data_IF_727763904217
#
_entry.id   IF_727763904217
#
_cell.length_a   1.000
_cell.length_b   1.000
_cell.length_c   1.000
_cell.angle_alpha   90.00
_cell.angle_beta   90.00
_cell.angle_gamma   90.00
#
_symmetry.space_group_name_H-M   'P 1'
#
loop_
_entity.id
_entity.type
_entity.pdbx_description
1 polymer ?
#
# COMPACT_ATOMS: atom_id res chain seq x y z
N UNK A 1 -39.45 -16.82 -27.78
CA UNK A 1 -39.03 -16.19 -26.70
C UNK A 1 -37.51 -15.69 -26.50
N UNK A 2 -37.27 -14.33 -26.86
CA UNK A 2 -36.25 -13.91 -27.45
C UNK A 2 -34.66 -14.27 -27.01
N UNK A 3 -33.82 -14.91 -27.58
CA UNK A 3 -32.44 -15.23 -26.90
C UNK A 3 -32.04 -13.76 -27.16
N UNK A 4 -31.52 -13.17 -25.55
CA UNK A 4 -30.81 -11.05 -25.53
C UNK A 4 -29.34 -11.83 -26.04
N UNK A 5 -29.39 -11.02 -27.40
CA UNK A 5 -28.46 -10.94 -27.90
C UNK A 5 -27.37 -9.94 -27.26
N UNK A 6 -25.97 -10.68 -26.46
CA UNK A 6 -25.31 -9.93 -25.73
C UNK A 6 -24.58 -8.86 -26.65
N UNK A 7 -24.76 -7.56 -26.69
CA UNK A 7 -23.69 -6.69 -27.54
C UNK A 7 -22.00 -6.88 -26.63
N UNK A 8 -21.39 -6.99 -27.68
CA UNK A 8 -20.02 -7.15 -27.45
C UNK A 8 -19.45 -5.68 -26.81
N UNK A 9 -19.10 -5.54 -26.19
CA UNK A 9 -18.53 -4.13 -26.24
C UNK A 9 -17.06 -4.12 -25.87
N UNK A 10 -16.56 -3.65 -26.66
CA UNK A 10 -15.22 -3.24 -26.55
C UNK A 10 -14.73 -2.30 -25.19
N UNK A 11 -14.06 -2.78 -24.58
CA UNK A 11 -13.28 -1.56 -23.16
C UNK A 11 -11.96 -1.47 -23.28
N UNK A 12 -11.31 -0.06 -23.42
CA UNK A 12 -10.15 -0.02 -23.62
C UNK A 12 -9.92 0.56 -22.24
N UNK A 13 -8.88 0.23 -21.51
CA UNK A 13 -8.49 0.54 -19.74
C UNK A 13 -6.93 1.37 -20.01
N UNK A 14 -6.50 2.54 -20.02
CA UNK A 14 -5.48 2.82 -19.82
C UNK A 14 -5.00 3.80 -18.40
N UNK A 15 -4.36 2.92 -17.72
CA UNK A 15 -3.64 3.35 -16.45
C UNK A 15 -2.56 4.23 -16.81
N UNK A 16 -2.41 5.55 -16.60
CA UNK A 16 -1.11 6.36 -16.32
C UNK A 16 -0.16 5.92 -15.16
N UNK A 17 0.85 5.66 -15.45
CA UNK A 17 1.83 4.47 -14.63
C UNK A 17 2.03 6.18 -13.44
N UNK A 18 2.91 6.74 -14.28
CA UNK A 18 3.22 8.04 -13.27
C UNK A 18 2.36 8.59 -12.19
N UNK A 19 1.05 8.32 -12.21
CA UNK A 19 -0.03 8.96 -11.20
C UNK A 19 -0.60 7.66 -10.64
N UNK A 20 -0.32 6.51 -10.57
CA UNK A 20 -0.92 5.17 -10.22
C UNK A 20 -0.02 5.11 -8.66
N UNK A 21 -0.58 4.72 -7.26
CA UNK A 21 -0.19 4.41 -6.45
C UNK A 21 0.13 3.79 -5.87
N UNK A 22 -0.32 2.89 -6.83
CA UNK A 22 -0.50 1.23 -7.26
C UNK A 22 -1.16 0.65 -5.34
N UNK A 23 -2.61 1.26 -5.07
CA UNK A 23 -3.64 1.15 -3.95
C UNK A 23 -4.08 0.07 -4.46
N UNK A 24 -4.50 -0.58 -5.41
CA UNK A 24 -5.55 -1.77 -5.72
C UNK A 24 -6.70 -1.23 -5.63
N UNK A 25 -6.92 -0.14 -5.52
CA UNK A 25 -8.97 -0.13 -5.50
C UNK A 25 -9.01 0.11 -6.73
N UNK A 26 -8.61 -0.14 -7.85
CA UNK A 26 -9.02 -0.39 -9.14
C UNK A 26 -8.93 -2.08 -9.15
N UNK A 27 -8.11 -3.09 -8.90
CA UNK A 27 -8.11 -4.51 -8.80
C UNK A 27 -9.09 -5.18 -7.93
N UNK A 28 -9.62 -4.35 -6.90
CA UNK A 28 -11.08 -4.54 -6.87
C UNK A 28 -12.49 -4.14 -6.90
N UNK A 29 -12.46 -2.64 -7.84
CA UNK A 29 -13.69 -2.08 -8.17
C UNK A 29 -13.68 -2.71 -9.76
N UNK A 30 -12.57 -3.66 -10.41
CA UNK A 30 -13.12 -4.23 -11.80
C UNK A 30 -13.45 -5.37 -11.26
N UNK A 31 -13.99 -6.30 -12.83
CA UNK A 31 -13.91 -7.71 -12.57
C UNK A 31 -12.49 -8.61 -12.48
N UNK A 32 -12.46 -9.29 -11.51
CA UNK A 32 -11.90 -10.29 -11.01
C UNK A 32 -10.78 -10.59 -12.22
N UNK A 33 -9.35 -10.58 -12.06
CA UNK A 33 -8.49 -10.37 -13.13
C UNK A 33 -8.47 -9.49 -14.25
N UNK A 34 -8.95 -8.64 -14.29
CA UNK A 34 -8.60 -7.58 -15.28
C UNK A 34 -7.61 -6.82 -14.98
N UNK A 35 -7.57 -6.47 -13.90
CA UNK A 35 -6.30 -5.49 -13.28
C UNK A 35 -5.82 -6.19 -12.00
N UNK A 36 -4.40 -6.59 -11.77
CA UNK A 36 -3.53 -6.76 -11.47
C UNK A 36 -2.63 -5.47 -10.53
N UNK A 37 -2.63 -5.08 -9.06
CA UNK A 37 -1.59 -4.38 -8.95
C UNK A 37 -0.64 -4.61 -7.74
N UNK A 38 0.94 -4.80 -7.70
CA UNK A 38 1.80 -4.89 -7.18
C UNK A 38 2.20 -3.66 -6.60
N UNK A 39 1.96 -3.48 -4.87
CA UNK A 39 2.25 -2.51 -4.22
C UNK A 39 4.17 -2.21 -4.62
N UNK A 40 3.94 -0.96 -4.24
CA UNK A 40 5.36 -0.70 -4.40
C UNK A 40 5.95 -0.74 -2.95
N UNK A 41 5.44 -0.46 -1.74
CA UNK A 41 5.35 -1.13 -0.83
C UNK A 41 4.93 -1.91 0.37
N UNK A 42 5.07 -2.65 0.64
CA UNK A 42 4.89 -3.95 1.96
C UNK A 42 4.61 -3.36 3.27
N UNK A 43 3.88 -3.78 4.16
CA UNK A 43 3.88 -3.40 5.42
C UNK A 43 2.99 -3.86 6.40
N UNK A 44 2.82 -3.17 7.73
CA UNK A 44 1.46 -3.50 8.62
C UNK A 44 1.23 -2.10 9.15
N UNK A 45 -0.51 -1.58 9.40
CA UNK A 45 -0.43 -0.26 9.90
C UNK A 45 -1.52 -1.12 11.26
N UNK A 46 -1.70 -0.48 11.93
CA UNK A 46 -2.43 -0.37 12.84
C UNK A 46 -3.25 0.99 13.19
N UNK A 47 -4.29 1.01 13.91
CA UNK A 47 -4.69 2.32 14.82
C UNK A 47 -5.37 1.54 16.45
N UNK A 48 -4.52 2.20 17.34
CA UNK A 48 -5.30 1.81 18.58
C UNK A 48 -6.57 2.28 18.89
N UNK A 49 -7.62 1.73 19.16
CA UNK A 49 -8.84 2.61 18.95
C UNK A 49 -8.72 2.91 20.91
N UNK A 50 -8.08 2.49 21.47
CA UNK A 50 -7.78 3.55 23.08
C UNK A 50 -7.33 4.79 23.15
N UNK A 51 -6.07 4.92 21.89
CA UNK A 51 -5.43 6.30 22.45
C UNK A 51 -6.72 7.14 20.95
N UNK A 52 -6.98 6.49 19.72
CA UNK A 52 -7.18 7.64 18.70
C UNK A 52 -8.88 8.44 19.13
N UNK A 53 -8.94 9.35 19.41
CA UNK A 53 -9.75 10.34 19.64
C UNK A 53 -11.12 9.69 18.89
N UNK A 54 -12.49 9.74 19.28
CA UNK A 54 -13.85 9.59 18.90
C UNK A 54 -13.55 10.67 17.74
N UNK A 55 -14.41 10.62 16.70
CA UNK A 55 -14.48 11.83 15.57
C UNK A 55 -13.70 12.64 15.09
N UNK A 56 -12.48 11.97 15.22
CA UNK A 56 -11.11 12.59 14.54
C UNK A 56 -11.26 12.13 13.34
N UNK A 57 -10.80 13.26 12.34
CA UNK A 57 -10.25 12.68 10.94
C UNK A 57 -9.47 13.43 10.24
N UNK A 58 -8.58 13.87 10.99
CA UNK A 58 -7.06 14.30 9.99
C UNK A 58 -6.86 13.27 9.40
N UNK A 59 -5.83 11.96 9.81
CA UNK A 59 -5.51 10.88 9.40
C UNK A 59 -6.32 10.62 7.75
N UNK A 60 -7.73 10.54 7.76
CA UNK A 60 -8.66 10.57 6.58
C UNK A 60 -8.65 11.48 6.50
N UNK A 61 -8.58 13.12 6.40
CA UNK A 61 -8.44 13.84 5.32
C UNK A 61 -6.97 13.99 5.15
N UNK A 62 -5.85 13.42 4.89
CA UNK A 62 -4.91 13.22 4.45
C UNK A 62 -4.50 12.24 3.88
N UNK A 63 -5.45 10.98 3.66
CA UNK A 63 -4.89 10.08 3.24
C UNK A 63 -5.54 9.99 1.42
N UNK A 64 -4.75 10.49 0.63
CA UNK A 64 -4.92 10.19 -0.80
C UNK A 64 -5.67 9.52 -1.25
N UNK A 65 -6.41 8.11 -1.16
CA UNK A 65 -6.15 7.01 -1.10
C UNK A 65 -8.17 6.83 -0.99
N UNK A 66 -8.72 6.47 -1.72
CA UNK A 66 -10.16 6.05 -1.20
C UNK A 66 -10.03 5.04 -0.28
N UNK A 67 -11.06 5.16 0.83
CA UNK A 67 -11.41 3.90 1.27
C UNK A 67 -10.42 3.15 2.04
N UNK A 68 -9.17 3.78 1.57
CA UNK A 68 -8.00 3.22 2.80
C UNK A 68 -8.07 3.34 4.10
N UNK A 69 -8.29 4.49 4.12
CA UNK A 69 -8.91 4.94 5.66
C UNK A 69 -10.13 5.50 5.88
N UNK A 70 -10.85 5.28 7.14
CA UNK A 70 -12.18 5.81 7.14
C UNK A 70 -13.02 5.69 8.40
N UNK A 71 -13.64 6.58 8.80
CA UNK A 71 -14.22 6.57 9.70
C UNK A 71 -15.48 5.78 9.70
N UNK A 72 -15.37 5.27 10.79
CA UNK A 72 -16.85 4.00 10.99
C UNK A 72 -18.34 5.04 11.26
N UNK A 73 -19.23 4.63 10.82
CA UNK A 73 -20.67 5.39 11.42
C UNK A 73 -21.12 5.33 12.42
N UNK A 74 -21.14 4.11 13.14
CA UNK A 74 -21.60 3.43 14.38
C UNK A 74 -20.87 4.23 15.52
N UNK A 75 -19.34 3.43 15.38
CA UNK A 75 -18.26 3.79 16.43
C UNK A 75 -17.96 5.41 16.52
N UNK A 76 -17.69 5.77 15.32
CA UNK A 76 -17.30 7.18 15.33
C UNK A 76 -15.24 7.13 15.57
N UNK A 77 -15.31 5.63 14.90
CA UNK A 77 -14.10 5.21 15.42
C UNK A 77 -13.37 5.07 14.07
N UNK A 78 -11.33 5.17 13.33
CA UNK A 78 -11.11 5.44 12.87
C UNK A 78 -10.54 4.00 12.13
N UNK A 79 -10.94 3.22 11.04
CA UNK A 79 -9.98 2.26 10.74
C UNK A 79 -9.59 2.21 9.34
N UNK A 80 -8.63 0.98 9.05
CA UNK A 80 -7.66 1.39 8.11
C UNK A 80 -8.07 -0.05 7.55
N UNK A 81 -8.29 -0.04 5.56
CA UNK A 81 -8.30 -1.22 4.88
C UNK A 81 -6.88 -1.39 4.43
N UNK A 82 -6.29 -2.42 4.90
CA UNK A 82 -5.03 -2.95 4.36
C UNK A 82 -4.98 -3.07 3.12
N UNK A 83 -5.74 -3.12 2.57
CA UNK A 83 -5.98 -4.01 1.14
C UNK A 83 -5.58 -2.91 0.34
N UNK A 84 -5.90 -1.43 0.56
CA UNK A 84 -5.80 -0.45 -0.03
C UNK A 84 -4.75 0.87 0.54
N UNK A 85 -4.52 0.51 1.49
CA UNK A 85 -3.54 1.64 2.49
C UNK A 85 -2.00 1.12 1.53
N UNK A 86 -0.73 2.35 1.14
CA UNK A 86 0.25 1.86 0.35
C UNK A 86 1.42 1.55 1.18
N UNK A 87 1.09 2.22 2.66
CA UNK A 87 1.73 2.25 3.38
C UNK A 87 2.85 3.41 3.40
N UNK A 88 2.46 4.75 2.68
CA UNK A 88 3.21 6.09 2.73
C UNK A 88 3.43 6.98 3.85
N UNK A 89 2.49 6.70 4.90
CA UNK A 89 2.99 7.58 6.23
C UNK A 89 2.10 8.57 6.27
N UNK A 90 1.60 9.15 5.16
CA UNK A 90 1.24 10.98 5.17
C UNK A 90 -0.01 10.73 6.86
N UNK A 91 -0.88 9.58 7.33
CA UNK A 91 -1.84 9.23 8.14
C UNK A 91 -0.92 9.48 9.30
N UNK A 92 0.25 8.74 9.44
CA UNK A 92 0.97 9.04 10.79
C UNK A 92 1.85 10.78 10.82
N UNK A 93 2.25 11.16 9.74
CA UNK A 93 2.56 12.66 10.23
C UNK A 93 1.58 13.49 10.64
N UNK A 94 0.46 13.60 10.09
CA UNK A 94 -0.95 14.46 10.66
C UNK A 94 -1.58 13.54 11.77
N UNK A 95 -0.98 12.68 12.79
CA UNK A 95 -1.66 12.30 13.96
C UNK A 95 -1.11 12.83 14.97
N UNK A 96 -1.95 13.96 15.34
CA UNK A 96 -1.36 14.19 16.82
C UNK A 96 -1.05 13.61 18.37
N UNK A 97 -1.80 12.30 17.92
CA UNK A 97 -2.06 11.32 19.10
C UNK A 97 -0.65 10.70 19.23
N UNK A 98 0.19 10.25 20.21
CA UNK A 98 0.83 9.53 20.49
C UNK A 98 0.50 8.32 20.59
N UNK A 99 1.17 7.27 19.60
CA UNK A 99 1.10 5.80 19.58
C UNK A 99 -0.21 4.85 19.84
N UNK A 100 -1.11 6.46 18.57
CA UNK A 100 -3.17 6.46 18.12
C UNK A 100 -2.84 5.65 16.82
N UNK A 101 -1.61 5.79 16.42
CA UNK A 101 -1.27 5.61 14.89
C UNK A 101 0.18 4.53 14.81
N UNK A 102 -0.03 3.17 14.30
CA UNK A 102 1.51 2.54 14.50
C UNK A 102 1.53 2.06 12.67
N UNK A 103 2.68 2.28 12.16
CA UNK A 103 3.40 2.24 11.07
C UNK A 103 4.93 1.35 10.55
N UNK A 104 4.53 0.18 9.96
CA UNK A 104 5.65 -0.18 9.55
C UNK A 104 5.57 -0.50 8.62
N UNK A 105 6.77 -0.69 7.57
CA UNK A 105 7.10 -0.82 6.32
C UNK A 105 8.02 -2.48 6.58
N UNK A 106 7.86 -3.33 5.65
CA UNK A 106 8.49 -4.49 5.82
C UNK A 106 9.53 -5.13 4.56
N UNK A 107 8.85 -4.49 3.22
CA UNK A 107 9.26 -4.76 2.11
C UNK A 107 9.30 -3.11 1.28
N UNK A 108 10.31 -3.05 0.06
CA UNK A 108 9.93 -2.42 -0.86
C UNK A 108 10.52 -2.91 -2.15
N UNK A 109 9.51 -2.38 -2.85
CA UNK A 109 10.17 -3.01 -4.67
C UNK A 109 10.85 -1.95 -5.39
N UNK A 110 12.06 -2.32 -5.28
CA UNK A 110 12.92 -1.60 -5.85
C UNK A 110 14.10 -2.32 -7.27
N UNK A 111 14.37 -1.68 -8.13
CA UNK A 111 15.33 -2.52 -8.84
C UNK A 111 16.82 -2.60 -7.75
N UNK A 112 17.81 -3.65 -8.44
CA UNK A 112 19.31 -4.03 -8.05
C UNK A 112 19.79 -2.67 -7.83
N UNK A 113 20.13 -2.13 -6.52
CA UNK A 113 20.71 -1.34 -6.30
C UNK A 113 22.77 -0.90 -5.63
N UNK A 114 22.96 -0.73 -6.17
CA UNK A 114 24.49 -0.92 -5.61
C UNK A 114 24.96 0.39 -4.44
N UNK A 115 24.32 0.80 -3.78
CA UNK A 115 24.90 1.93 -2.98
C UNK A 115 24.23 1.94 -1.27
N UNK A 116 25.58 2.36 -1.11
CA UNK A 116 25.65 1.70 0.64
C UNK A 116 24.54 3.15 1.08
N UNK A 117 24.45 4.25 0.54
CA UNK A 117 23.74 5.25 0.87
C UNK A 117 21.75 4.72 1.12
N UNK A 118 21.65 3.96 -0.78
CA UNK A 118 20.46 3.45 -0.51
C UNK A 118 20.25 2.64 0.76
N UNK A 119 21.29 1.30 0.92
CA UNK A 119 21.15 0.38 1.91
C UNK A 119 20.68 1.66 3.41
N UNK A 120 21.33 2.53 3.25
CA UNK A 120 21.01 3.45 4.83
C UNK A 120 19.62 3.72 5.21
N UNK A 121 19.16 3.96 3.48
CA UNK A 121 17.71 4.79 3.52
C UNK A 121 16.71 3.67 3.46
N UNK A 122 16.88 2.47 3.00
CA UNK A 122 16.11 1.59 3.66
C UNK A 122 16.24 0.65 4.38
N UNK A 123 17.08 0.78 5.39
CA UNK A 123 17.28 0.61 7.02
C UNK A 123 16.57 1.64 8.01
N UNK A 124 16.45 2.73 7.23
CA UNK A 124 15.58 3.96 7.95
C UNK A 124 14.51 3.39 7.81
N UNK A 125 13.37 3.18 6.46
CA UNK A 125 12.49 3.00 6.01
C UNK A 125 11.93 2.01 6.51
N UNK A 126 12.59 0.97 6.74
CA UNK A 126 11.60 -0.63 6.96
C UNK A 126 12.15 -0.62 8.08
N UNK A 127 13.17 -1.41 8.32
CA UNK A 127 14.30 -1.18 9.84
C UNK A 127 15.26 -1.86 9.58
N UNK A 128 16.31 -2.23 10.25
CA UNK A 128 17.75 -2.64 10.00
C UNK A 128 17.27 -4.43 9.95
N UNK A 129 16.52 -4.99 10.48
CA UNK A 129 15.88 -6.27 10.34
C UNK A 129 15.42 -6.83 9.06
N UNK A 130 14.06 -5.97 8.12
CA UNK A 130 13.50 -5.87 7.36
C UNK A 130 14.83 -6.06 5.81
N UNK A 131 15.16 -4.49 6.44
CA UNK A 131 16.67 -4.30 5.02
C UNK A 131 17.20 -5.60 4.85
N UNK A 132 17.54 -6.27 6.19
CA UNK A 132 19.09 -7.74 6.08
C UNK A 132 18.50 -8.65 5.27
N UNK A 133 16.67 -8.59 5.64
CA UNK A 133 15.81 -9.77 4.75
C UNK A 133 15.91 -9.73 2.97
N UNK A 134 15.36 -8.01 2.79
CA UNK A 134 15.30 -7.25 1.45
C UNK A 134 17.20 -7.95 0.84
N UNK A 135 17.74 -7.45 1.38
CA UNK A 135 19.50 -7.60 0.80
C UNK A 135 19.68 -8.94 0.35
N UNK A 136 19.63 -9.72 1.69
CA UNK A 136 19.47 -11.18 1.02
C UNK A 136 18.49 -11.73 -0.09
N UNK A 137 17.38 -11.68 -0.03
CA UNK A 137 16.32 -12.18 -1.00
C UNK A 137 16.75 -11.58 -2.17
N UNK A 138 17.63 -10.18 -2.45
CA UNK A 138 18.16 -9.50 -3.55
C UNK A 138 19.43 -10.18 -3.82
N UNK A 139 20.42 -10.29 -2.91
CA UNK A 139 21.40 -11.41 -3.28
C UNK A 139 21.52 -12.83 -4.11
N UNK A 140 20.44 -13.69 -3.30
CA UNK A 140 19.85 -14.92 -4.00
C UNK A 140 19.19 -14.61 -5.23
N UNK A 141 18.51 -13.81 -5.81
CA UNK A 141 18.00 -13.71 -7.27
C UNK A 141 19.28 -13.72 -7.90
N UNK A 142 20.26 -11.92 -7.56
CA UNK A 142 21.43 -12.02 -8.39
C UNK A 142 22.43 -13.81 -8.87
N UNK A 143 22.23 -14.51 -7.62
CA UNK A 143 22.95 -15.76 -7.72
C UNK A 143 22.92 -16.73 -8.76
N UNK A 144 21.14 -16.44 -9.01
CA UNK A 144 20.33 -17.32 -10.11
C UNK A 144 20.71 -16.48 -11.55
N UNK A 145 20.31 -15.25 -11.12
CA UNK A 145 20.46 -14.30 -12.72
C UNK A 145 21.72 -14.67 -13.44
N UNK A 146 22.98 -14.71 -12.70
CA UNK A 146 24.39 -14.87 -12.90
C UNK A 146 24.25 -16.54 -13.73
N UNK A 147 23.85 -17.39 -13.38
CA UNK A 147 23.20 -19.10 -13.91
C UNK A 147 22.96 -19.29 -14.80
N UNK A 148 22.16 -17.92 -15.22
CA UNK A 148 21.30 -18.30 -16.08
C UNK A 148 21.13 -17.67 -17.66
#
# INVERSE_FOLDING_TARGET
>A
MSISEKKRVKIEINIKKEYCPTCRVCEFKCAPGVIKVKKIIEGKILINQKNCPKGCKKCVDACPIPEAIFLSKDSKKVHVNELFCVYCGACKVVCPVENALLLKRTKMYHTLTRSGTWNKALERLTSRVDAIKEFKAKSSLRAKDMVS
#
